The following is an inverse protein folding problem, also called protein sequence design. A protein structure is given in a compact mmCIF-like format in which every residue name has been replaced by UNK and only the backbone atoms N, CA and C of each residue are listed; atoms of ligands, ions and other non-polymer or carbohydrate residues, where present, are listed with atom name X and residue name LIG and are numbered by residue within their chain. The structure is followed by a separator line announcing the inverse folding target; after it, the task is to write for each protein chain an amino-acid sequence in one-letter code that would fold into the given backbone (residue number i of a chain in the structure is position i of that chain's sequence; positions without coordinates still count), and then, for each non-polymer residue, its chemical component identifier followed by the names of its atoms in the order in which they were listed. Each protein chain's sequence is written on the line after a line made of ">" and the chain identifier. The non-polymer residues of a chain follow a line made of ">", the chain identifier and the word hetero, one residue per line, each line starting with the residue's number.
data_IF_994351587693
#
_entry.id   IF_994351587693
#
_cell.length_a   1.000
_cell.length_b   1.000
_cell.length_c   1.000
_cell.angle_alpha   90.00
_cell.angle_beta   90.00
_cell.angle_gamma   90.00
#
_symmetry.space_group_name_H-M   'P 1'
#
loop_
_entity.id
_entity.type
_entity.pdbx_description
1 polymer ?
#
# COMPACT_ATOMS: atom_id res chain seq x y z
N UNK A 1 -9.78 -32.43 18.30
CA UNK A 1 -9.73 -31.09 18.23
C UNK A 1 -8.93 -30.51 17.32
N UNK A 2 -9.48 -30.24 16.39
CA UNK A 2 -8.79 -29.62 14.81
C UNK A 2 -9.46 -28.91 13.70
N UNK A 3 -11.34 -27.99 14.13
CA UNK A 3 -11.23 -27.54 13.21
C UNK A 3 -11.84 -26.10 12.99
N UNK A 4 -10.99 -25.27 14.16
CA UNK A 4 -10.52 -23.98 14.55
C UNK A 4 -9.81 -23.41 13.84
N UNK A 5 -8.21 -24.52 13.68
CA UNK A 5 -7.73 -23.59 12.67
C UNK A 5 -7.78 -23.72 11.52
N UNK A 6 -8.41 -24.65 10.62
CA UNK A 6 -8.25 -24.43 9.00
C UNK A 6 -9.41 -23.63 8.98
N UNK A 7 -10.17 -22.56 9.13
CA UNK A 7 -10.66 -21.42 8.84
C UNK A 7 -9.77 -19.86 9.60
N UNK A 8 -9.19 -20.30 10.49
CA UNK A 8 -7.91 -18.77 10.49
C UNK A 8 -6.86 -18.87 9.40
N UNK A 9 -6.56 -20.41 8.89
CA UNK A 9 -5.70 -20.37 7.73
C UNK A 9 -6.37 -19.84 6.93
N UNK A 10 -7.40 -20.02 6.33
CA UNK A 10 -8.41 -19.75 4.94
C UNK A 10 -8.26 -17.88 5.14
N UNK A 11 -8.43 -17.33 6.43
CA UNK A 11 -8.71 -15.94 6.90
C UNK A 11 -7.07 -15.46 6.57
N UNK A 12 -6.47 -15.91 7.36
CA UNK A 12 -4.52 -15.72 7.02
C UNK A 12 -4.70 -15.09 5.62
N UNK A 13 -4.78 -16.53 4.94
CA UNK A 13 -4.00 -16.09 3.40
C UNK A 13 -4.96 -15.11 2.83
N UNK A 14 -6.09 -14.94 3.17
CA UNK A 14 -7.20 -13.99 2.00
C UNK A 14 -6.58 -12.55 2.63
N UNK A 15 -6.20 -12.37 4.03
CA UNK A 15 -5.37 -11.16 4.50
C UNK A 15 -4.20 -11.01 4.14
N UNK A 16 -3.06 -12.09 3.89
CA UNK A 16 -1.75 -11.84 3.04
C UNK A 16 -2.07 -11.18 1.65
N UNK A 17 -2.89 -11.97 1.19
CA UNK A 17 -3.78 -11.44 -0.81
C UNK A 17 -3.84 -10.07 -0.43
N UNK A 18 -4.55 -9.47 0.19
CA UNK A 18 -4.74 -7.98 0.47
C UNK A 18 -3.58 -7.09 0.97
N UNK A 19 -2.22 -7.54 1.59
CA UNK A 19 -1.47 -7.14 1.98
C UNK A 19 -0.45 -6.34 1.13
N UNK A 20 -0.44 -7.40 -0.05
CA UNK A 20 0.32 -7.07 -1.58
C UNK A 20 -0.30 -5.90 -1.87
N UNK A 21 -1.95 -6.36 -2.27
CA UNK A 21 -2.35 -5.30 -2.81
C UNK A 21 -2.57 -3.49 -2.09
N UNK A 22 -2.43 -3.39 -0.78
CA UNK A 22 -1.87 -2.49 0.25
C UNK A 22 -0.41 -2.22 0.14
N UNK A 23 0.43 -2.97 0.18
CA UNK A 23 1.88 -2.25 -0.02
C UNK A 23 1.99 -1.55 -1.48
N UNK A 24 1.34 -2.17 -2.55
CA UNK A 24 1.26 -1.35 -3.96
C UNK A 24 0.28 -0.31 -3.68
N UNK A 25 -0.41 0.79 -2.67
CA UNK A 25 -1.23 1.15 -2.63
C UNK A 25 -2.61 1.07 -3.86
N UNK A 26 -3.24 0.08 -3.82
CA UNK A 26 -3.95 -0.97 -5.00
C UNK A 26 -4.97 -0.58 -4.12
N UNK A 27 -4.67 -0.57 -3.26
CA UNK A 27 -6.16 -0.88 -1.78
C UNK A 27 -7.30 -0.37 -1.83
N UNK A 28 -8.19 -0.74 -1.68
CA UNK A 28 -9.52 -0.37 -1.14
C UNK A 28 -9.77 0.26 0.42
N UNK A 29 -10.59 0.99 0.56
CA UNK A 29 -10.82 1.01 2.54
C UNK A 29 -11.23 0.38 2.76
N UNK A 30 -12.01 -0.71 2.43
CA UNK A 30 -12.86 -1.78 3.01
C UNK A 30 -11.80 -3.07 3.04
N UNK A 31 -10.79 -3.13 2.26
CA UNK A 31 -9.54 -4.19 2.27
C UNK A 31 -8.61 -3.74 3.51
N UNK A 32 -8.21 -2.55 3.36
CA UNK A 32 -7.37 -1.79 4.27
C UNK A 32 -7.82 -1.76 6.09
N UNK A 33 -9.47 -1.89 6.35
CA UNK A 33 -9.44 -1.84 7.48
C UNK A 33 -9.15 -3.37 7.87
N UNK A 34 -9.98 -4.42 7.18
CA UNK A 34 -9.92 -5.94 7.10
C UNK A 34 -8.66 -6.20 7.36
N UNK A 35 -7.44 -6.19 6.99
CA UNK A 35 -5.92 -6.26 6.97
C UNK A 35 -5.60 -5.67 8.72
N UNK A 36 -5.86 -4.39 8.67
CA UNK A 36 -5.36 -3.89 9.84
C UNK A 36 -6.35 -4.60 11.04
N UNK A 37 -7.35 -4.98 11.03
CA UNK A 37 -8.04 -5.50 12.12
C UNK A 37 -7.63 -7.03 12.23
N UNK A 38 -7.26 -7.74 10.97
CA UNK A 38 -6.37 -9.30 11.46
C UNK A 38 -5.22 -9.15 12.05
N UNK A 39 -4.28 -7.75 11.65
CA UNK A 39 -3.42 -7.89 11.97
C UNK A 39 -3.08 -7.50 13.38
N UNK A 40 -4.17 -7.04 13.49
CA UNK A 40 -4.31 -6.47 15.32
C UNK A 40 -4.35 -7.63 16.37
N UNK A 41 -4.93 -8.61 16.13
CA UNK A 41 -4.77 -9.91 16.46
C UNK A 41 -4.19 -11.47 15.93
N UNK A 42 -3.54 -11.63 14.98
CA UNK A 42 -2.75 -12.22 14.13
C UNK A 42 -1.11 -11.88 14.35
N UNK A 43 -0.28 -12.28 15.32
CA UNK A 43 0.92 -12.52 15.41
C UNK A 43 2.06 -12.99 13.65
N UNK A 44 1.41 -13.90 13.70
CA UNK A 44 2.14 -14.62 11.98
C UNK A 44 2.07 -13.80 11.03
N UNK A 45 0.54 -12.98 10.58
CA UNK A 45 0.22 -12.16 9.55
C UNK A 45 1.01 -10.93 9.65
N UNK A 46 1.52 -10.31 10.91
CA UNK A 46 2.05 -8.84 11.39
C UNK A 46 3.83 -9.57 10.98
N UNK A 47 3.83 -10.47 11.17
CA UNK A 47 5.67 -10.69 10.86
C UNK A 47 5.63 -10.76 9.65
N UNK A 48 4.58 -11.80 8.74
CA UNK A 48 5.12 -11.63 7.58
C UNK A 48 4.51 -10.36 6.52
N UNK A 49 3.94 -9.53 7.04
CA UNK A 49 3.25 -8.23 6.24
C UNK A 49 4.43 -7.46 6.80
N UNK A 50 5.34 -7.62 7.90
CA UNK A 50 6.69 -6.90 8.32
C UNK A 50 7.82 -7.09 7.42
N UNK A 51 8.01 -8.24 7.01
CA UNK A 51 8.46 -8.69 6.08
C UNK A 51 8.85 -8.34 4.81
N UNK A 52 7.08 -8.17 4.54
CA UNK A 52 7.02 -7.75 3.16
C UNK A 52 7.44 -6.22 2.73
N UNK A 53 6.80 -5.60 3.28
CA UNK A 53 7.34 -3.83 3.53
C UNK A 53 8.92 -3.92 3.46
N UNK A 54 9.96 -5.10 4.02
CA UNK A 54 11.52 -4.26 4.16
C UNK A 54 11.62 -4.73 2.76
N UNK A 55 11.13 -5.94 2.28
CA UNK A 55 11.39 -6.25 1.05
C UNK A 55 11.12 -4.92 -0.21
N UNK A 56 10.17 -4.80 0.17
CA UNK A 56 9.57 -3.73 -0.88
C UNK A 56 10.43 -2.18 -0.93
N UNK A 57 9.94 -1.72 0.24
CA UNK A 57 11.43 -1.22 0.69
C UNK A 57 12.87 -1.09 0.23
N UNK A 58 13.40 -2.29 0.22
CA UNK A 58 14.62 -2.67 0.21
C UNK A 58 14.73 -2.78 -1.43
N UNK A 59 14.11 -3.13 -2.26
CA UNK A 59 13.75 -3.12 -4.18
C UNK A 59 13.38 -1.96 -4.31
N UNK A 60 12.66 -1.06 -4.13
CA UNK A 60 12.42 0.62 -4.36
C UNK A 60 13.69 1.22 -3.83
N UNK A 61 14.41 0.91 -3.15
CA UNK A 61 15.81 1.65 -3.13
C UNK A 61 16.75 1.31 -4.14
N UNK A 62 17.01 -0.27 -4.18
CA UNK A 62 17.94 -0.47 -5.13
C UNK A 62 17.82 -1.17 -6.50
N UNK A 63 16.60 -1.25 -6.65
CA UNK A 63 16.27 -1.61 -8.41
C UNK A 63 15.29 -0.63 -8.96
N UNK A 64 14.29 0.55 -7.93
CA UNK A 64 14.34 1.67 -8.28
C UNK A 64 14.34 2.46 -9.35
N UNK A 65 14.57 2.12 -10.83
CA UNK A 65 14.75 2.32 -12.39
C UNK A 65 15.76 3.66 -12.27
N UNK A 66 15.56 4.11 -13.91
CA UNK A 66 15.48 5.34 -13.75
C UNK A 66 15.08 6.76 -13.30
N UNK A 67 15.89 7.73 -12.94
CA UNK A 67 14.57 8.99 -12.43
C UNK A 67 14.16 9.19 -13.68
N UNK A 68 13.06 9.92 -13.61
CA UNK A 68 11.88 10.87 -14.42
C UNK A 68 13.12 12.22 -15.05
N UNK A 69 12.79 11.99 -16.17
CA UNK A 69 13.27 13.51 -16.83
C UNK A 69 12.82 14.69 -15.94
N UNK A 70 14.21 15.83 -15.93
CA UNK A 70 14.00 16.79 -15.08
C UNK A 70 12.60 17.63 -15.85
N UNK A 71 12.38 17.32 -17.49
CA UNK A 71 11.65 18.26 -18.09
C UNK A 71 10.00 17.67 -17.59
N UNK A 72 10.02 16.53 -17.18
CA UNK A 72 8.86 16.11 -16.77
C UNK A 72 8.32 16.81 -15.62
N UNK A 73 9.33 16.55 -14.83
CA UNK A 73 9.56 17.25 -13.47
C UNK A 73 8.76 18.77 -13.84
N UNK A 74 8.91 19.74 -14.61
CA UNK A 74 9.32 20.99 -14.78
C UNK A 74 7.81 21.13 -14.93
N UNK A 75 7.10 20.32 -16.35
CA UNK A 75 5.90 20.47 -16.90
C UNK A 75 4.70 20.21 -15.54
N UNK A 76 4.76 18.76 -14.97
CA UNK A 76 3.87 18.65 -13.52
C UNK A 76 3.89 19.89 -12.97
N UNK A 77 5.37 19.95 -12.24
CA UNK A 77 5.23 21.54 -11.04
C UNK A 77 4.08 22.61 -11.86
N UNK A 78 4.25 23.34 -12.96
CA UNK A 78 3.64 24.04 -13.92
C UNK A 78 2.19 23.86 -13.68
N UNK A 79 1.37 22.76 -14.12
CA UNK A 79 0.10 22.01 -14.24
C UNK A 79 -0.27 21.81 -12.87
N UNK A 80 0.10 21.54 -11.83
CA UNK A 80 -0.52 21.47 -10.32
C UNK A 80 -0.61 22.93 -9.76
N UNK A 81 0.55 23.51 -10.38
CA UNK A 81 0.20 25.05 -9.79
C UNK A 81 -1.11 25.80 -10.36
N UNK A 82 -1.19 26.11 -11.71
CA UNK A 82 -2.16 26.50 -12.54
C UNK A 82 -3.65 25.41 -11.87
N UNK A 83 -3.54 24.31 -11.59
CA UNK A 83 -4.90 24.23 -11.15
C UNK A 83 -5.54 24.62 -9.92
N UNK A 84 -4.34 24.87 -8.32
CA UNK A 84 -4.55 25.72 -7.50
C UNK A 84 -5.16 27.20 -7.89
N UNK A 85 -4.41 27.63 -8.86
CA UNK A 85 -5.17 28.88 -9.09
C UNK A 85 -6.62 28.80 -9.51
N UNK A 86 -7.23 28.13 -9.87
CA UNK A 86 -8.36 27.88 -10.69
C UNK A 86 -9.65 27.70 -9.20
N UNK A 87 -8.92 27.26 -8.31
CA UNK A 87 -9.72 26.81 -7.42
C UNK A 87 -10.23 27.99 -6.19
N UNK A 88 -9.27 28.56 -6.32
CA UNK A 88 -9.22 29.81 -4.56
C UNK A 88 -9.83 31.30 -5.65
N UNK A 89 -9.97 31.35 -6.78
CA UNK A 89 -10.67 33.14 -7.34
C UNK A 89 -11.67 33.03 -7.36
N UNK A 90 -12.67 32.49 -6.44
CA UNK A 90 -14.44 31.91 -6.59
C UNK A 90 -14.82 32.66 -5.07
N UNK A 91 -14.40 32.32 -4.37
CA UNK A 91 -15.56 33.29 -3.27
C UNK A 91 -14.53 34.51 -2.33
#
# INVERSE_FOLDING_TARGET
>A
MSGENEFEDLDCSAVIADVWTLLDNECDEASRVRVQKHLDHCGPCLEAYGIEEKIKSLIGRKCGGERAPEGLRERLTIEIRRTVTIVDDGR
#
